data_IF_923118362852
#
_entry.id   IF_923118362852
#
_cell.length_a   1.000
_cell.length_b   1.000
_cell.length_c   1.000
_cell.angle_alpha   90.00
_cell.angle_beta   90.00
_cell.angle_gamma   90.00
#
_symmetry.space_group_name_H-M   'P 1'
#
loop_
_entity.id
_entity.type
_entity.pdbx_description
1 polymer ?
#
# COMPACT_ATOMS: atom_id res chain seq x y z
N UNK A 1 -22.01 -8.79 -32.41
CA UNK A 1 -21.55 -9.83 -31.53
C UNK A 1 -20.00 -9.87 -30.60
N UNK A 2 -19.19 -8.77 -31.14
CA UNK A 2 -18.01 -8.62 -30.56
C UNK A 2 -18.50 -7.87 -29.14
N UNK A 3 -19.77 -6.70 -29.01
CA UNK A 3 -20.42 -5.91 -27.72
C UNK A 3 -20.55 -6.81 -26.57
N UNK A 4 -20.76 -8.22 -26.66
CA UNK A 4 -21.32 -8.83 -25.90
C UNK A 4 -19.86 -9.76 -25.16
N UNK A 5 -19.00 -10.08 -25.33
CA UNK A 5 -17.92 -11.00 -24.85
C UNK A 5 -16.88 -10.08 -23.76
N UNK A 6 -17.36 -8.08 -23.58
CA UNK A 6 -16.61 -7.80 -22.55
C UNK A 6 -17.77 -7.51 -21.11
N UNK A 7 -18.80 -8.06 -21.49
CA UNK A 7 -19.93 -7.78 -20.10
C UNK A 7 -19.61 -8.81 -19.20
N UNK A 8 -19.21 -9.86 -19.33
CA UNK A 8 -18.81 -11.28 -18.68
C UNK A 8 -17.35 -11.12 -18.16
N UNK A 9 -16.18 -10.34 -19.23
CA UNK A 9 -15.04 -10.44 -18.93
C UNK A 9 -14.65 -9.82 -17.64
N UNK A 10 -15.20 -8.90 -17.08
CA UNK A 10 -14.68 -8.11 -16.03
C UNK A 10 -15.79 -7.68 -15.43
N UNK A 11 -15.96 -7.82 -13.97
CA UNK A 11 -16.57 -8.08 -13.05
C UNK A 11 -16.23 -6.40 -12.03
N UNK A 12 -17.51 -5.44 -11.97
CA UNK A 12 -16.94 -4.16 -11.09
C UNK A 12 -17.16 -4.70 -9.48
N UNK A 13 -16.27 -4.42 -8.42
CA UNK A 13 -15.96 -4.28 -7.06
C UNK A 13 -16.84 -3.27 -6.77
N UNK A 14 -16.90 -3.44 -5.14
CA UNK A 14 -18.22 -2.27 -4.93
C UNK A 14 -17.25 -1.65 -4.62
N UNK A 15 -17.75 -0.18 -4.84
CA UNK A 15 -17.07 1.50 -4.65
C UNK A 15 -16.29 1.42 -3.82
N UNK A 16 -15.31 1.71 -3.35
CA UNK A 16 -14.79 2.40 -2.59
C UNK A 16 -14.67 4.39 -2.66
N UNK A 17 -15.20 4.89 -2.14
CA UNK A 17 -15.90 6.46 -2.39
C UNK A 17 -14.23 7.29 -2.01
N UNK A 18 -12.85 6.94 -2.79
CA UNK A 18 -11.99 7.18 -2.58
C UNK A 18 -11.31 6.98 -4.04
N UNK A 19 -10.74 8.24 -4.51
CA UNK A 19 -10.01 8.28 -5.90
C UNK A 19 -8.32 7.72 -5.37
N UNK A 20 -8.15 6.65 -5.88
CA UNK A 20 -6.60 6.53 -6.28
C UNK A 20 -5.77 6.42 -7.65
N UNK A 21 -5.04 7.69 -7.53
CA UNK A 21 -4.01 7.74 -8.90
C UNK A 21 -2.72 7.49 -8.45
N UNK A 22 -2.46 6.40 -9.23
CA UNK A 22 -0.94 5.63 -8.92
C UNK A 22 -0.74 5.00 -7.70
N UNK A 23 -1.74 4.44 -7.24
CA UNK A 23 -1.80 3.66 -6.12
C UNK A 23 -1.00 2.24 -6.22
N UNK A 24 -0.60 1.51 -5.22
CA UNK A 24 0.20 0.55 -5.42
C UNK A 24 -0.82 -0.60 -4.22
N UNK A 25 -0.61 -1.66 -5.06
CA UNK A 25 -1.50 -2.80 -4.38
C UNK A 25 -0.39 -4.05 -4.19
N UNK A 26 -0.71 -4.81 -3.17
CA UNK A 26 -0.62 -5.91 -2.50
C UNK A 26 -1.60 -6.97 -2.28
N UNK A 27 -1.37 -8.51 -2.70
CA UNK A 27 -2.27 -9.21 -2.87
C UNK A 27 -1.58 -10.07 -1.79
N UNK A 28 -2.48 -10.37 -0.92
CA UNK A 28 -2.30 -11.36 0.44
C UNK A 28 -3.62 -12.14 0.92
N UNK A 29 -3.20 -13.54 0.23
CA UNK A 29 -4.37 -14.19 0.46
C UNK A 29 -5.59 -13.78 -0.39
N UNK A 30 -6.80 -13.76 0.44
CA UNK A 30 -8.00 -13.55 0.09
C UNK A 30 -7.88 -11.67 -0.04
N UNK A 31 -6.80 -11.17 0.12
CA UNK A 31 -7.08 -9.84 0.69
C UNK A 31 -5.90 -9.06 -0.26
N UNK A 32 -7.12 -7.55 -1.54
CA UNK A 32 -6.06 -6.84 -1.53
C UNK A 32 -5.36 -5.48 -1.02
N UNK A 33 -4.53 -5.45 -0.59
CA UNK A 33 -4.07 -4.62 0.00
C UNK A 33 -3.57 -3.47 -0.68
N UNK A 34 -4.22 -2.24 -0.98
CA UNK A 34 -4.24 -0.85 -1.38
C UNK A 34 -3.66 0.34 -0.41
N UNK A 35 -2.40 1.01 -0.84
CA UNK A 35 -1.62 1.63 -0.35
C UNK A 35 -1.47 3.26 -1.30
N UNK A 36 -2.32 4.32 -0.77
CA UNK A 36 -2.25 6.07 -0.67
C UNK A 36 -2.48 5.82 -2.40
N UNK A 37 -1.59 6.76 -2.76
CA UNK A 37 -1.16 7.08 -4.06
C UNK A 37 -1.42 8.74 -4.06
N UNK A 38 -1.29 9.65 -5.35
CA UNK A 38 -1.13 10.44 -5.83
C UNK A 38 -2.67 11.52 -5.04
N UNK A 39 -2.09 12.36 -4.53
CA UNK A 39 -3.10 13.23 -3.75
C UNK A 39 -4.54 12.40 -2.61
N UNK A 40 -3.89 10.98 -2.29
CA UNK A 40 -4.66 10.03 -1.43
C UNK A 40 -3.20 9.61 -0.68
N UNK A 41 -3.27 9.52 0.96
CA UNK A 41 -2.44 9.07 1.45
C UNK A 41 -3.56 7.58 2.86
N UNK A 42 -4.63 7.59 2.36
CA UNK A 42 -5.09 6.47 3.20
C UNK A 42 -4.82 5.04 2.48
N UNK A 43 -4.79 3.92 3.66
CA UNK A 43 -4.49 2.64 3.19
C UNK A 43 -5.50 1.43 3.29
N UNK A 44 -6.17 0.46 2.49
CA UNK A 44 -7.01 -0.11 2.51
C UNK A 44 -6.89 -1.37 2.45
N UNK A 45 -7.54 -2.52 3.00
CA UNK A 45 -7.26 -3.65 2.66
C UNK A 45 -8.76 -4.50 2.13
N UNK A 46 -8.85 -4.94 0.66
CA UNK A 46 -9.98 -5.28 0.55
C UNK A 46 -9.98 -6.80 0.33
N UNK A 47 -11.50 -7.50 0.76
CA UNK A 47 -11.09 -8.94 1.29
C UNK A 47 -12.19 -9.04 -0.09
N UNK A 48 -11.67 -10.21 -1.00
CA UNK A 48 -12.14 -10.92 -1.84
C UNK A 48 -13.66 -11.28 -1.98
N UNK A 49 -13.61 -12.14 -0.44
CA UNK A 49 -14.87 -13.55 -0.82
C UNK A 49 -15.60 -12.34 -0.17
N UNK A 50 -15.34 -11.45 1.03
CA UNK A 50 -16.47 -10.72 1.77
C UNK A 50 -16.78 -9.77 0.89
N UNK A 51 -16.29 -9.15 0.34
CA UNK A 51 -16.51 -8.08 -0.81
C UNK A 51 -16.19 -6.77 -0.23
N UNK A 52 -15.62 -6.73 0.43
CA UNK A 52 -15.81 -4.86 1.63
C UNK A 52 -13.70 -4.63 1.72
N UNK A 53 -14.18 -3.40 2.09
CA UNK A 53 -13.17 -2.71 2.35
C UNK A 53 -13.36 -2.65 3.91
N UNK A 54 -11.73 -2.76 4.44
CA UNK A 54 -11.51 -2.13 5.97
C UNK A 54 -10.43 -1.02 5.54
N UNK A 55 -10.28 -0.32 6.50
CA UNK A 55 -9.22 0.68 6.36
C UNK A 55 -7.90 0.25 7.04
N UNK A 56 -6.64 0.40 7.03
CA UNK A 56 -5.62 0.01 7.50
C UNK A 56 -5.09 1.13 8.19
N UNK A 57 -4.84 2.50 7.69
CA UNK A 57 -3.71 3.88 8.27
C UNK A 57 -3.83 4.31 7.37
N UNK A 58 -2.90 5.38 7.48
CA UNK A 58 -2.42 6.79 6.59
C UNK A 58 -1.07 6.66 6.18
N UNK A 59 -0.55 6.61 5.43
CA UNK A 59 0.45 7.85 5.51
C UNK A 59 1.01 9.06 5.95
N UNK A 60 2.02 9.35 6.65
CA UNK A 60 2.58 10.86 7.47
C UNK A 60 2.09 11.70 6.63
N UNK A 61 1.67 12.47 7.24
CA UNK A 61 1.17 13.90 6.88
C UNK A 61 2.22 14.90 5.37
N UNK A 62 1.64 15.37 4.78
CA UNK A 62 3.08 15.78 3.52
C UNK A 62 4.07 14.71 2.92
N UNK A 63 3.69 13.40 2.48
CA UNK A 63 4.41 12.76 1.99
C UNK A 63 3.93 12.55 0.55
N UNK A 64 4.96 12.97 -0.56
CA UNK A 64 4.65 12.75 -1.72
C UNK A 64 4.39 11.03 -2.15
N UNK A 65 3.39 10.74 -2.71
CA UNK A 65 3.29 9.57 -3.12
C UNK A 65 2.90 9.10 -4.71
N UNK A 66 3.65 9.85 -5.64
CA UNK A 66 3.52 9.98 -6.93
C UNK A 66 3.77 8.84 -7.82
N UNK A 67 3.36 7.82 -7.92
CA UNK A 67 4.43 6.78 -8.50
C UNK A 67 5.07 5.77 -7.21
N UNK A 68 4.55 6.35 -5.99
CA UNK A 68 5.76 5.40 -5.19
C UNK A 68 5.32 3.97 -5.33
N UNK A 69 6.14 2.77 -4.88
CA UNK A 69 6.67 1.49 -5.04
C UNK A 69 6.36 1.46 -3.63
N UNK A 70 5.45 0.05 -3.37
CA UNK A 70 5.60 -0.69 -2.15
C UNK A 70 6.03 -1.95 -2.23
N UNK A 71 6.38 -2.72 -1.78
CA UNK A 71 7.05 -4.03 -1.92
C UNK A 71 7.03 -4.84 -0.75
N UNK A 72 6.76 -6.03 -0.62
CA UNK A 72 7.11 -7.11 0.88
C UNK A 72 8.05 -7.69 0.33
N UNK A 73 8.71 -7.52 1.70
CA UNK A 73 10.14 -7.95 1.92
C UNK A 73 9.88 -9.70 2.43
N UNK A 74 10.79 -10.48 2.10
CA UNK A 74 11.06 -11.84 1.75
C UNK A 74 11.26 -12.74 2.77
N UNK A 75 12.19 -11.63 4.09
CA UNK A 75 12.62 -12.42 5.23
C UNK A 75 11.36 -13.05 5.96
N UNK A 76 12.02 -13.99 6.85
CA UNK A 76 11.20 -14.74 7.98
C UNK A 76 10.67 -13.61 9.11
N UNK A 77 9.66 -12.93 8.94
CA UNK A 77 8.92 -12.43 10.75
C UNK A 77 9.06 -13.46 11.27
N UNK A 78 9.42 -13.09 12.37
CA UNK A 78 8.64 -14.16 13.88
C UNK A 78 7.46 -14.32 14.01
N UNK A 79 6.59 -13.89 13.40
CA UNK A 79 4.99 -14.10 13.28
C UNK A 79 5.08 -14.44 12.09
N UNK A 80 4.51 -15.88 11.99
CA UNK A 80 3.66 -16.00 10.58
C UNK A 80 2.79 -15.40 10.08
N UNK A 81 2.03 -14.64 11.07
CA UNK A 81 0.81 -13.91 10.33
C UNK A 81 0.97 -12.17 10.12
N UNK A 82 2.26 -12.19 10.20
CA UNK A 82 2.48 -10.53 9.94
C UNK A 82 3.88 -11.19 8.66
N UNK A 83 3.25 -9.92 7.55
CA UNK A 83 4.18 -9.49 6.93
C UNK A 83 5.00 -8.20 6.77
N UNK A 84 6.42 -8.25 6.80
CA UNK A 84 6.80 -6.59 5.92
C UNK A 84 6.98 -6.18 5.35
N UNK A 85 6.32 -4.79 4.85
CA UNK A 85 6.00 -4.24 3.37
C UNK A 85 7.19 -2.95 3.64
N UNK A 86 8.32 -2.46 3.07
CA UNK A 86 8.80 -1.15 2.65
C UNK A 86 8.07 -0.45 1.55
N UNK A 87 8.00 1.08 2.04
CA UNK A 87 7.50 1.39 0.98
C UNK A 87 8.16 2.55 0.37
N UNK A 88 8.65 2.88 -0.61
CA UNK A 88 9.43 4.44 -1.40
C UNK A 88 9.22 4.74 -2.44
N UNK A 89 10.14 6.41 -2.68
CA UNK A 89 9.60 6.68 -4.27
C UNK A 89 8.46 7.61 -3.78
N UNK A 90 7.87 8.10 -4.89
CA UNK A 90 6.93 9.43 -5.03
C UNK A 90 7.75 10.71 -4.98
N UNK A 91 8.58 11.19 -4.30
CA UNK A 91 9.01 12.31 -4.46
C UNK A 91 9.99 12.78 -5.63
N UNK A 92 10.13 13.87 -5.97
CA UNK A 92 10.82 14.82 -6.90
C UNK A 92 12.07 14.94 -7.02
N UNK A 93 12.62 15.78 -7.62
CA UNK A 93 13.72 16.55 -7.55
C UNK A 93 13.81 17.64 -6.53
N UNK A 94 14.55 17.32 -5.67
CA UNK A 94 15.08 18.62 -4.27
C UNK A 94 13.59 18.37 -3.45
N UNK A 95 13.24 17.16 -3.19
CA UNK A 95 12.38 16.77 -2.34
C UNK A 95 12.86 15.52 -1.52
N UNK A 96 13.02 16.05 0.17
CA UNK A 96 13.43 14.78 0.76
C UNK A 96 13.29 13.52 0.45
N UNK A 97 14.03 12.81 0.04
CA UNK A 97 13.33 10.67 -0.11
C UNK A 97 13.15 10.31 0.79
N UNK A 98 12.02 9.81 2.04
CA UNK A 98 11.47 8.88 2.35
C UNK A 98 11.34 7.53 2.06
N UNK A 99 11.56 7.02 3.12
CA UNK A 99 11.33 5.45 3.25
C UNK A 99 10.69 5.15 4.12
N UNK A 100 9.39 4.35 4.11
CA UNK A 100 8.15 4.13 5.11
C UNK A 100 8.77 1.86 5.25
N UNK A 101 8.42 1.44 6.38
CA UNK A 101 8.29 0.49 6.90
C UNK A 101 7.01 0.20 7.67
N UNK A 102 5.89 -0.88 7.27
CA UNK A 102 5.01 -1.46 7.84
C UNK A 102 5.12 -2.76 8.40
N UNK A 103 5.27 -3.32 9.80
CA UNK A 103 4.50 -4.73 9.91
C UNK A 103 2.99 -4.72 9.54
N UNK A 104 2.58 -5.77 8.79
CA UNK A 104 1.39 -5.83 8.53
C UNK A 104 0.57 -6.87 8.64
N UNK A 105 -0.37 -6.71 9.46
CA UNK A 105 -1.95 -8.41 9.77
C UNK A 105 -2.28 -7.87 9.56
N UNK A 106 -3.35 -8.95 9.04
CA UNK A 106 -4.41 -8.98 8.44
C UNK A 106 -5.42 -8.30 9.48
N UNK A 107 -6.37 -6.90 8.81
CA UNK A 107 -7.30 -6.02 9.57
C UNK A 107 -8.81 -7.15 9.59
N UNK A 108 -8.60 -8.22 9.18
CA UNK A 108 -9.58 -8.64 9.02
C UNK A 108 -9.79 -10.31 10.23
N UNK A 109 -8.63 -10.67 10.78
CA UNK A 109 -8.15 -11.57 11.88
C UNK A 109 -8.95 -10.88 13.23
N UNK A 110 -9.53 -11.78 13.78
CA UNK A 110 -10.40 -11.98 15.31
C UNK A 110 -8.90 -11.39 16.01
N UNK A 111 -7.71 -11.21 16.07
CA UNK A 111 -6.93 -10.76 17.31
C UNK A 111 -6.61 -9.30 17.40
N UNK A 112 -7.82 -8.90 17.27
CA UNK A 112 -7.90 -7.23 17.73
C UNK A 112 -6.89 -6.60 18.62
N UNK A 113 -5.89 -7.59 19.29
CA UNK A 113 -5.00 -6.46 19.93
C UNK A 113 -4.16 -5.64 19.53
N UNK A 114 -4.12 -4.31 19.14
CA UNK A 114 -3.55 -3.14 18.64
C UNK A 114 -2.48 -3.36 19.31
N UNK A 115 -1.61 -3.62 19.03
CA UNK A 115 0.06 -3.81 19.49
C UNK A 115 0.54 -2.25 18.28
N UNK A 116 0.74 -1.52 19.47
CA UNK A 116 1.60 -0.97 18.89
C UNK A 116 3.03 -0.34 17.61
N UNK A 117 2.11 0.11 16.61
CA UNK A 117 3.17 0.50 15.38
C UNK A 117 2.77 -0.79 14.40
N UNK A 118 1.88 -1.34 14.89
CA UNK A 118 1.50 -2.63 13.85
C UNK A 118 0.40 -1.86 12.82
N UNK A 119 0.21 -2.17 11.77
CA UNK A 119 -0.04 -1.43 10.30
C UNK A 119 0.02 -0.35 10.65
N UNK A 120 0.75 0.48 10.61
CA UNK A 120 1.36 1.69 10.27
C UNK A 120 2.46 1.70 9.74
N UNK A 121 2.57 2.97 9.22
CA UNK A 121 3.72 3.44 8.61
C UNK A 121 5.05 4.11 9.46
N UNK A 122 6.11 3.64 9.28
CA UNK A 122 6.74 4.40 10.38
C UNK A 122 8.02 4.49 9.50
N UNK A 123 9.02 5.57 9.73
CA UNK A 123 9.53 6.50 8.49
C UNK A 123 11.05 5.64 8.75
N UNK A 124 11.90 5.00 7.92
CA UNK A 124 13.03 4.10 8.47
C UNK A 124 14.44 5.65 8.27
N UNK A 125 14.67 5.96 9.61
CA UNK A 125 15.72 7.08 9.82
C UNK A 125 17.13 7.07 8.64
N UNK A 126 17.43 5.81 8.12
CA UNK A 126 18.64 5.86 7.69
C UNK A 126 18.32 5.10 6.14
N UNK A 127 17.37 5.37 5.34
CA UNK A 127 17.49 4.71 4.23
C UNK A 127 18.20 5.60 3.39
N UNK A 128 18.87 4.87 2.46
CA UNK A 128 19.88 5.59 1.44
C UNK A 128 19.11 4.97 -0.18
N UNK A 129 18.08 5.63 -0.45
CA UNK A 129 17.28 5.14 -1.39
C UNK A 129 16.91 6.23 -1.81
N UNK A 130 17.82 6.74 -3.14
CA UNK A 130 17.93 7.88 -3.67
C UNK A 130 18.34 8.81 -2.85
N UNK A 131 19.25 10.31 -3.77
CA UNK A 131 19.44 11.54 -3.71
C UNK A 131 18.60 12.12 -3.42
N UNK A 132 18.82 13.45 -3.17
CA UNK A 132 17.97 14.79 -3.49
C UNK A 132 17.85 15.28 -4.16
N UNK A 133 18.29 14.87 -5.36
CA UNK A 133 18.77 15.67 -6.50
C UNK A 133 17.96 14.44 -7.18
N UNK A 134 17.50 13.12 -7.00
CA UNK A 134 16.95 12.10 -7.96
C UNK A 134 15.14 12.08 -7.87
N UNK A 135 14.98 12.29 -9.01
CA UNK A 135 13.51 11.85 -9.37
C UNK A 135 12.82 10.23 -9.22
N UNK A 136 12.30 10.02 -8.17
CA UNK A 136 11.81 8.84 -7.49
C UNK A 136 10.31 9.27 -7.56
N UNK A 137 9.58 9.71 -9.03
CA UNK A 137 8.29 10.03 -8.97
C UNK A 137 7.98 8.75 -9.98
N UNK A 138 7.41 7.54 -9.61
CA UNK A 138 7.05 6.53 -10.54
C UNK A 138 8.14 5.33 -11.08
N UNK A 139 8.63 5.09 -9.61
CA UNK A 139 9.95 4.27 -9.14
C UNK A 139 9.32 2.76 -9.09
N UNK A 140 9.62 1.91 -9.54
CA UNK A 140 9.38 0.36 -9.48
C UNK A 140 10.86 -0.50 -8.92
N UNK A 141 9.92 -1.51 -7.76
CA UNK A 141 11.09 -2.40 -7.21
C UNK A 141 10.79 -3.88 -7.57
#
# INVERSE_FOLDING_TARGET
MLMNIFQEAFQELPHLNKNFVATQCVLLKDEILIFGGENNNECYSYHIEKKQYLLICSYPHGVSLKGHCVLQLSHQSGNPNEIHLLSFGGQGVNEIKKTFSMRYKSVWSDSHKSEPGLNSWTLVVDSQIGEFSDNLEGVRG
#
